data_IF_821622743138
#
_entry.id   IF_821622743138
#
_cell.length_a   1.000
_cell.length_b   1.000
_cell.length_c   1.000
_cell.angle_alpha   90.00
_cell.angle_beta   90.00
_cell.angle_gamma   90.00
#
_symmetry.space_group_name_H-M   'P 1'
#
loop_
_entity.id
_entity.type
_entity.pdbx_description
1 polymer ?
#
# COMPACT_ATOMS: atom_id res chain seq x y z
N UNK A 1 63.68 2.19 56.18
CA UNK A 1 63.04 1.61 55.85
C UNK A 1 61.97 2.62 55.73
N UNK A 2 61.29 3.08 54.66
CA UNK A 2 59.61 2.93 54.43
C UNK A 2 59.78 3.01 53.29
N UNK A 3 58.67 2.66 52.65
CA UNK A 3 58.20 1.43 51.40
C UNK A 3 57.41 2.36 50.53
N UNK A 4 57.96 2.89 49.41
CA UNK A 4 56.61 3.27 48.19
C UNK A 4 55.85 2.20 47.89
N UNK A 5 54.23 3.08 48.26
CA UNK A 5 53.27 2.31 47.42
C UNK A 5 52.65 2.97 46.19
N UNK A 6 53.01 1.25 45.01
CA UNK A 6 52.99 1.90 43.73
C UNK A 6 51.18 1.74 43.68
N UNK A 7 50.52 2.14 43.24
CA UNK A 7 49.06 2.07 42.95
C UNK A 7 48.67 1.83 41.69
N UNK A 8 48.15 0.53 41.71
CA UNK A 8 47.95 -0.15 40.26
C UNK A 8 46.57 0.17 39.89
N UNK A 9 46.65 1.14 38.74
CA UNK A 9 45.11 1.12 38.32
C UNK A 9 44.46 -0.27 37.09
N UNK A 10 43.34 -0.63 37.68
CA UNK A 10 42.68 -1.56 37.07
C UNK A 10 41.82 -1.19 36.28
N UNK A 11 42.30 -1.14 34.94
CA UNK A 11 40.92 -1.11 33.77
C UNK A 11 40.47 -1.95 33.85
N UNK A 12 38.64 -2.13 33.93
CA UNK A 12 37.69 -2.93 33.88
C UNK A 12 37.02 -2.17 32.57
N UNK A 13 37.54 -3.64 31.41
CA UNK A 13 37.12 -3.48 30.37
C UNK A 13 35.74 -4.15 30.17
N UNK A 14 34.43 -3.10 29.88
CA UNK A 14 33.75 -3.34 29.82
C UNK A 14 33.39 -4.40 28.59
N UNK A 15 32.77 -5.75 28.09
CA UNK A 15 33.07 -6.31 27.09
C UNK A 15 31.17 -5.90 26.97
N UNK A 16 30.66 -4.85 26.12
CA UNK A 16 29.45 -4.64 25.55
C UNK A 16 29.32 -6.04 24.68
N UNK A 17 28.65 -7.40 24.92
CA UNK A 17 28.26 -8.13 24.04
C UNK A 17 26.35 -7.49 23.37
N UNK A 18 26.85 -6.97 22.04
CA UNK A 18 25.49 -6.43 21.43
C UNK A 18 25.32 -7.68 21.00
N UNK A 19 24.21 -8.48 21.41
CA UNK A 19 22.78 -9.40 20.79
C UNK A 19 22.51 -8.57 20.14
N UNK A 20 22.77 -8.31 18.81
CA UNK A 20 22.27 -7.98 17.44
C UNK A 20 20.70 -8.58 17.44
N UNK A 21 19.85 -7.93 17.97
CA UNK A 21 18.26 -8.40 17.81
C UNK A 21 18.10 -8.22 16.35
N UNK A 22 18.38 -9.36 15.34
CA UNK A 22 17.22 -8.81 14.18
C UNK A 22 15.74 -8.82 13.74
N UNK A 23 16.21 -7.25 14.20
CA UNK A 23 14.93 -7.07 13.72
C UNK A 23 14.76 -6.85 12.54
N UNK A 24 13.97 -8.12 11.89
CA UNK A 24 13.47 -8.04 10.60
C UNK A 24 13.23 -7.05 10.38
N UNK A 25 13.52 -5.98 9.60
CA UNK A 25 12.84 -4.44 9.21
C UNK A 25 12.33 -4.67 8.65
N UNK A 26 11.09 -4.47 9.44
CA UNK A 26 9.30 -3.74 8.73
C UNK A 26 9.91 -2.56 7.96
N UNK A 27 10.07 -2.65 6.56
CA UNK A 27 9.95 -1.06 5.89
C UNK A 27 9.18 -0.26 6.35
N UNK A 28 10.01 0.54 6.75
CA UNK A 28 9.16 1.83 8.02
C UNK A 28 8.37 2.30 6.94
N UNK A 29 7.28 2.73 6.38
CA UNK A 29 6.42 3.21 5.57
C UNK A 29 6.15 4.72 6.60
N UNK A 30 6.89 6.00 5.82
CA UNK A 30 6.96 7.05 6.12
C UNK A 30 5.78 7.94 6.28
N UNK A 31 4.64 8.06 7.52
CA UNK A 31 3.59 8.83 7.26
C UNK A 31 3.82 9.98 6.71
N UNK A 32 2.53 10.59 6.26
CA UNK A 32 2.79 12.45 6.27
C UNK A 32 1.23 12.32 5.27
N UNK A 33 0.88 14.04 4.71
CA UNK A 33 -0.19 14.44 3.97
C UNK A 33 0.67 14.81 2.81
N UNK A 34 -0.65 15.34 1.39
CA UNK A 34 -0.15 15.89 0.59
C UNK A 34 -1.56 16.17 -0.14
N UNK A 35 -1.53 17.49 -0.85
CA UNK A 35 -2.71 17.85 -1.59
C UNK A 35 -2.21 17.19 -2.72
N UNK A 36 -3.13 16.63 -3.49
CA UNK A 36 -2.87 16.75 -5.54
C UNK A 36 -3.66 17.62 -6.10
N UNK A 37 -2.15 17.88 -6.81
CA UNK A 37 -1.97 19.56 -7.83
C UNK A 37 -3.43 19.37 -8.67
N UNK A 38 -3.78 18.17 -9.30
CA UNK A 38 -4.34 18.11 -10.03
C UNK A 38 -5.86 18.21 -10.24
N UNK A 39 -6.27 17.66 -9.46
CA UNK A 39 -7.35 17.15 -8.83
C UNK A 39 -8.17 18.26 -7.52
N UNK A 40 -6.96 18.47 -6.62
CA UNK A 40 -7.18 19.36 -5.19
C UNK A 40 -7.30 18.28 -4.15
N UNK A 41 -7.64 17.10 -4.39
CA UNK A 41 -8.16 16.01 -3.54
C UNK A 41 -6.87 16.01 -1.90
N UNK A 42 -7.16 16.30 -1.01
CA UNK A 42 -5.85 15.99 0.47
C UNK A 42 -5.94 14.66 0.54
N UNK A 43 -5.31 13.72 0.58
CA UNK A 43 -4.66 12.36 0.95
C UNK A 43 -3.84 12.87 2.62
N UNK A 44 -4.47 11.85 3.44
CA UNK A 44 -3.23 11.29 4.49
C UNK A 44 -2.53 10.43 3.42
N UNK A 45 -1.33 9.79 3.97
CA UNK A 45 -0.22 9.31 2.98
C UNK A 45 0.45 8.34 3.88
N UNK A 46 1.07 7.26 2.84
CA UNK A 46 2.29 6.56 3.27
C UNK A 46 3.20 6.43 2.16
N UNK A 47 4.26 6.28 2.14
CA UNK A 47 5.46 6.19 1.67
C UNK A 47 6.45 5.25 2.28
N UNK A 48 6.60 4.20 1.17
CA UNK A 48 8.03 3.77 1.47
C UNK A 48 9.27 4.41 1.89
N UNK A 49 10.24 4.27 2.69
CA UNK A 49 11.34 4.86 2.67
C UNK A 49 12.81 4.04 1.68
N UNK A 50 12.59 5.13 0.74
CA UNK A 50 13.31 4.70 -0.59
C UNK A 50 15.17 4.87 0.11
N UNK A 51 15.17 3.78 0.76
CA UNK A 51 16.70 3.78 1.00
C UNK A 51 17.76 2.52 0.16
N UNK A 52 19.45 2.80 0.79
CA UNK A 52 20.11 1.74 0.12
C UNK A 52 19.58 0.05 0.01
N UNK A 53 18.52 -0.18 -0.45
CA UNK A 53 17.62 -1.60 0.05
C UNK A 53 17.45 -2.08 -1.26
N UNK A 54 17.10 -1.27 -2.36
CA UNK A 54 16.51 -1.79 -3.40
C UNK A 54 14.93 -1.65 -4.13
N UNK A 55 14.62 -0.89 -2.83
CA UNK A 55 12.94 -0.60 -2.97
C UNK A 55 12.47 0.21 -3.83
N UNK A 56 12.00 -0.47 -4.77
CA UNK A 56 11.22 0.86 -5.72
C UNK A 56 9.79 1.85 -4.54
N UNK A 57 9.95 2.67 -5.05
CA UNK A 57 8.76 3.61 -4.92
C UNK A 57 7.39 3.10 -4.64
N UNK A 58 6.72 3.54 -3.53
CA UNK A 58 5.69 3.11 -3.38
C UNK A 58 4.79 4.36 -2.59
N UNK A 59 3.69 4.98 -2.99
CA UNK A 59 2.79 5.22 -2.01
C UNK A 59 1.61 5.44 -1.62
N UNK A 60 0.73 4.72 -0.75
CA UNK A 60 -0.40 4.84 -0.84
C UNK A 60 -1.14 6.11 -0.10
N UNK A 61 -2.11 6.83 -1.08
CA UNK A 61 -2.81 8.11 -0.06
C UNK A 61 -4.19 7.54 0.14
N UNK A 62 -4.84 8.17 0.75
CA UNK A 62 -6.08 8.18 1.20
C UNK A 62 -7.09 9.40 1.71
N UNK A 63 -8.25 9.39 1.52
CA UNK A 63 -9.12 10.28 1.89
C UNK A 63 -10.23 9.11 2.20
N UNK A 64 -10.85 9.48 3.29
CA UNK A 64 -12.39 9.08 3.62
C UNK A 64 -13.42 9.80 3.78
N UNK A 65 -14.76 9.41 3.94
CA UNK A 65 -15.92 10.22 4.54
C UNK A 65 -15.61 10.57 5.61
N UNK A 66 -16.33 12.13 5.54
CA UNK A 66 -16.36 12.81 6.97
C UNK A 66 -17.05 12.68 8.32
N UNK A 67 -17.56 11.35 8.07
CA UNK A 67 -18.00 10.05 9.00
C UNK A 67 -17.72 8.93 9.41
N UNK A 68 -16.47 8.20 8.63
CA UNK A 68 -15.51 7.71 9.05
C UNK A 68 -15.42 7.27 9.97
N UNK A 69 -14.88 8.04 10.77
CA UNK A 69 -14.49 7.60 12.47
C UNK A 69 -15.57 7.01 13.29
N UNK A 70 -17.26 7.63 12.85
CA UNK A 70 -18.61 7.20 13.77
C UNK A 70 -18.86 6.47 13.12
N UNK A 71 -19.20 5.99 11.44
CA UNK A 71 -19.83 5.16 10.73
C UNK A 71 -18.84 4.07 10.08
N UNK A 72 -18.55 3.04 10.50
CA UNK A 72 -17.37 2.01 9.28
C UNK A 72 -17.73 2.86 8.15
N UNK A 73 -17.20 3.30 7.09
CA UNK A 73 -16.45 3.86 5.76
C UNK A 73 -16.68 2.34 4.95
N UNK A 74 -17.83 2.49 3.49
CA UNK A 74 -17.92 1.30 2.57
C UNK A 74 -16.98 1.44 1.22
N UNK A 75 -16.17 2.79 1.13
CA UNK A 75 -15.41 3.41 0.16
C UNK A 75 -14.75 4.43 0.72
N UNK A 76 -13.70 4.37 -0.42
CA UNK A 76 -12.28 5.51 0.28
C UNK A 76 -12.01 6.27 -1.42
N UNK A 77 -11.57 7.55 -1.07
CA UNK A 77 -10.30 8.01 -2.54
C UNK A 77 -8.86 7.35 -2.22
N UNK A 78 -8.60 6.52 -3.14
CA UNK A 78 -7.40 6.10 -3.05
C UNK A 78 -6.18 7.32 -4.38
N UNK A 79 -5.01 7.18 -3.66
CA UNK A 79 -4.06 7.55 -4.47
C UNK A 79 -2.85 6.50 -4.61
N UNK A 80 -2.49 5.55 -5.45
CA UNK A 80 -0.74 4.98 -5.46
C UNK A 80 -0.31 5.75 -6.78
N UNK A 81 0.97 5.76 -5.82
CA UNK A 81 2.17 5.98 -6.44
C UNK A 81 3.02 4.53 -6.60
N UNK A 82 3.49 4.61 -7.54
CA UNK A 82 4.34 2.92 -7.90
C UNK A 82 5.65 2.90 -8.96
N UNK A 83 6.57 2.39 -7.94
CA UNK A 83 7.70 2.32 -9.04
C UNK A 83 7.93 1.96 -10.74
N UNK A 84 8.36 2.00 -11.62
CA UNK A 84 8.26 2.02 -12.86
C UNK A 84 10.14 1.87 -13.31
N UNK A 85 10.66 0.64 -13.74
CA UNK A 85 11.76 0.23 -13.48
C UNK A 85 12.83 1.04 -14.47
N UNK A 86 11.92 0.96 -15.42
CA UNK A 86 12.12 1.15 -17.19
C UNK A 86 11.18 1.87 -17.54
N UNK A 87 11.92 2.57 -18.70
CA UNK A 87 10.98 3.16 -19.74
C UNK A 87 9.52 2.28 -20.54
N UNK A 88 9.89 1.25 -20.59
CA UNK A 88 8.68 0.28 -20.86
C UNK A 88 7.47 -0.02 -20.14
N UNK A 89 7.03 0.64 -19.95
CA UNK A 89 6.02 0.34 -18.76
C UNK A 89 5.45 -1.03 -18.12
N UNK A 90 6.74 -1.17 -17.68
CA UNK A 90 7.22 -2.20 -17.13
C UNK A 90 6.72 -2.75 -15.12
N UNK A 91 6.66 -3.58 -14.20
CA UNK A 91 6.29 -3.75 -13.44
C UNK A 91 5.00 -3.48 -12.88
N UNK A 92 4.43 -3.83 -11.54
CA UNK A 92 3.32 -3.91 -10.99
C UNK A 92 3.50 -3.40 -9.64
N UNK A 93 2.72 -2.75 -8.80
CA UNK A 93 2.18 -2.95 -7.00
C UNK A 93 0.78 -3.23 -6.90
N UNK A 94 0.71 -3.53 -5.68
CA UNK A 94 -0.40 -3.90 -5.02
C UNK A 94 -0.62 -3.77 -3.92
N UNK A 95 -1.60 -3.34 -3.28
CA UNK A 95 -2.44 -3.09 -1.88
C UNK A 95 -3.59 -4.10 -1.49
N UNK A 96 -3.13 -4.70 -0.02
CA UNK A 96 -3.90 -5.20 0.62
C UNK A 96 -4.74 -4.59 1.57
N UNK A 97 -5.74 -4.94 1.45
CA UNK A 97 -6.99 -3.78 2.29
C UNK A 97 -6.46 -4.21 3.71
N UNK A 98 -6.59 -5.13 4.33
CA UNK A 98 -6.13 -5.86 5.80
C UNK A 98 -4.74 -6.50 6.32
N UNK A 99 -3.57 -5.72 5.11
CA UNK A 99 -2.37 -6.29 5.49
C UNK A 99 -1.57 -8.14 4.63
N UNK A 100 -3.10 -8.48 5.01
CA UNK A 100 -2.57 -9.75 4.18
C UNK A 100 -2.73 -9.95 3.15
N UNK A 101 -1.62 -11.05 2.21
CA UNK A 101 -2.02 -11.12 1.11
C UNK A 101 -2.84 -12.58 0.64
N UNK A 102 -2.92 -13.26 2.07
CA UNK A 102 -4.19 -14.47 1.79
C UNK A 102 -5.13 -13.62 2.12
N UNK A 103 -6.38 -14.00 2.11
CA UNK A 103 -7.73 -13.89 2.74
C UNK A 103 -8.51 -12.54 2.55
N UNK A 104 -7.42 -11.26 1.94
CA UNK A 104 -7.46 -9.80 1.52
C UNK A 104 -8.67 -9.82 0.73
N UNK A 105 -8.82 -8.48 0.21
CA UNK A 105 -9.31 -8.03 -0.69
C UNK A 105 -7.77 -7.16 -0.98
N UNK A 106 -7.46 -7.42 -2.55
CA UNK A 106 -6.32 -7.35 -2.68
C UNK A 106 -6.39 -6.06 -4.15
N UNK A 107 -6.09 -4.88 -4.37
CA UNK A 107 -6.04 -4.47 -5.60
C UNK A 107 -4.54 -4.31 -6.07
N UNK A 108 -4.46 -4.56 -7.28
CA UNK A 108 -3.34 -4.80 -8.23
C UNK A 108 -3.09 -3.59 -8.95
N UNK A 109 -2.32 -2.26 -9.49
CA UNK A 109 -1.91 -1.52 -10.25
C UNK A 109 -0.77 -1.80 -11.24
N UNK A 110 -0.92 -1.43 -12.67
CA UNK A 110 0.14 -1.63 -13.67
C UNK A 110 0.03 -0.48 -14.56
N UNK A 111 1.33 -0.05 -15.19
CA UNK A 111 0.90 1.17 -16.46
C UNK A 111 0.78 0.42 -17.66
N UNK A 112 0.09 0.38 -19.10
CA UNK A 112 -0.03 -0.50 -19.60
C UNK A 112 -0.81 0.58 -21.21
N UNK A 113 0.11 0.99 -22.20
CA UNK A 113 0.11 1.79 -23.19
C UNK A 113 -0.50 3.08 -23.42
N UNK A 114 0.36 3.62 -21.72
CA UNK A 114 -0.01 5.40 -21.28
C UNK A 114 -1.07 5.62 -20.10
N UNK A 115 -1.57 4.41 -19.52
CA UNK A 115 -2.94 4.23 -18.77
C UNK A 115 -2.48 3.36 -17.55
N UNK A 116 -2.92 3.44 -16.35
CA UNK A 116 -2.86 2.61 -15.33
C UNK A 116 -4.06 1.76 -15.39
N UNK A 117 -4.18 0.55 -15.82
CA UNK A 117 -4.96 -0.39 -15.20
C UNK A 117 -4.69 -1.10 -14.21
N UNK A 118 -6.20 -1.49 -13.61
CA UNK A 118 -6.42 -1.63 -11.99
C UNK A 118 -6.84 -3.46 -12.40
N UNK A 119 -6.83 -4.19 -11.53
CA UNK A 119 -7.51 -5.38 -10.76
C UNK A 119 -7.61 -5.90 -9.31
N UNK A 120 -8.97 -6.24 -9.07
CA UNK A 120 -9.11 -6.70 -7.71
C UNK A 120 -8.76 -7.80 -7.85
N UNK A 121 -8.19 -8.65 -6.77
CA UNK A 121 -7.58 -10.18 -6.64
C UNK A 121 -8.07 -10.95 -5.69
N UNK A 122 -7.86 -11.95 -5.28
CA UNK A 122 -7.95 -12.66 -4.05
C UNK A 122 -7.54 -13.82 -3.98
N UNK A 123 -6.90 -14.76 -3.10
CA UNK A 123 -5.90 -16.01 -2.97
C UNK A 123 -6.28 -16.37 -1.27
N UNK A 124 -6.75 -17.47 -1.34
CA UNK A 124 -6.52 -18.10 -0.09
C UNK A 124 -5.09 -18.70 0.46
N UNK A 125 -4.50 -18.42 -0.07
CA UNK A 125 -2.93 -19.28 0.10
C UNK A 125 -1.65 -18.42 -0.85
N UNK A 126 -0.55 -19.08 -0.44
CA UNK A 126 0.82 -17.99 -1.22
C UNK A 126 0.90 -18.68 -2.66
N UNK A 127 -0.02 -18.61 -3.57
CA UNK A 127 -0.20 -18.88 -5.06
C UNK A 127 -0.88 -17.62 -5.69
N UNK A 128 -0.60 -17.89 -7.32
CA UNK A 128 -1.06 -16.57 -8.12
C UNK A 128 -2.75 -15.64 -7.49
N UNK A 129 -2.85 -15.20 -7.23
CA UNK A 129 -4.01 -14.53 -6.84
C UNK A 129 -4.95 -14.17 -8.22
N UNK A 130 -6.28 -14.92 -8.22
CA UNK A 130 -7.21 -15.16 -9.30
C UNK A 130 -8.07 -13.64 -8.93
N UNK A 131 -8.65 -12.95 -10.39
CA UNK A 131 -9.88 -11.79 -10.19
C UNK A 131 -10.71 -12.38 -9.23
N UNK A 132 -10.96 -11.22 -8.46
CA UNK A 132 -11.88 -11.19 -6.95
C UNK A 132 -12.95 -11.22 -7.57
N UNK A 133 -14.34 -11.92 -7.09
CA UNK A 133 -15.49 -12.71 -7.49
C UNK A 133 -16.57 -12.63 -6.44
N UNK A 134 -15.87 -12.22 -5.16
CA UNK A 134 -16.68 -12.71 -3.83
C UNK A 134 -17.91 -11.58 -3.28
N UNK A 135 -17.47 -10.21 -3.99
CA UNK A 135 -17.95 -9.29 -3.88
C UNK A 135 -18.27 -8.20 -3.99
N UNK A 136 -18.86 -6.71 -3.82
CA UNK A 136 -18.97 -5.72 -5.08
C UNK A 136 -18.01 -4.25 -5.21
N UNK A 137 -17.05 -4.69 -4.44
CA UNK A 137 -16.03 -3.84 -5.20
C UNK A 137 -15.63 -3.51 -6.59
N UNK A 138 -15.60 -2.03 -6.29
CA UNK A 138 -15.43 -1.29 -7.80
C UNK A 138 -14.29 -0.22 -7.30
N UNK A 139 -13.69 -0.32 -8.81
CA UNK A 139 -12.91 0.90 -8.94
C UNK A 139 -13.63 1.91 -9.98
N UNK A 140 -13.91 3.33 -9.54
CA UNK A 140 -13.54 3.97 -10.67
C UNK A 140 -12.25 5.35 -10.52
N UNK A 141 -11.77 5.35 -11.93
CA UNK A 141 -10.61 6.10 -11.80
C UNK A 141 -11.01 8.00 -11.77
N UNK A 142 -10.35 8.68 -11.37
CA UNK A 142 -10.26 10.15 -11.39
C UNK A 142 -9.14 10.94 -11.79
N UNK A 143 -8.11 10.27 -11.95
CA UNK A 143 -6.64 10.54 -12.92
C UNK A 143 -5.86 9.51 -12.64
N UNK A 144 -5.32 9.38 -13.74
CA UNK A 144 -3.93 8.33 -14.09
C UNK A 144 -3.06 8.88 -14.73
N UNK A 145 -1.17 8.76 -13.87
CA UNK A 145 -0.31 9.29 -15.17
C UNK A 145 1.13 8.31 -15.48
N UNK A 146 1.47 8.32 -16.32
CA UNK A 146 2.49 7.36 -16.79
C UNK A 146 3.40 8.09 -16.66
N UNK A 147 4.17 7.76 -16.08
CA UNK A 147 5.77 9.29 -15.90
C UNK A 147 6.95 8.00 -16.56
N UNK A 148 8.14 8.46 -16.51
CA UNK A 148 9.50 7.75 -16.63
C UNK A 148 9.89 6.74 -15.87
N UNK A 149 9.96 6.67 -14.53
CA UNK A 149 10.17 6.43 -13.25
C UNK A 149 9.28 5.85 -12.28
N UNK A 150 8.11 6.27 -12.56
CA UNK A 150 6.52 5.99 -12.10
C UNK A 150 5.25 6.02 -12.24
N UNK A 151 4.81 5.73 -11.93
CA UNK A 151 3.11 5.69 -12.29
C UNK A 151 2.03 5.59 -11.48
N UNK A 152 1.15 6.65 -11.66
CA UNK A 152 0.14 7.40 -10.20
C UNK A 152 -1.53 6.41 -10.52
N UNK A 153 -2.57 6.38 -9.55
CA UNK A 153 -3.55 6.41 -10.24
C UNK A 153 -4.10 6.73 -9.08
N UNK A 154 -5.15 7.85 -9.22
CA UNK A 154 -6.19 8.72 -8.49
C UNK A 154 -7.63 8.01 -8.47
N UNK A 155 -8.23 6.98 -7.29
CA UNK A 155 -8.98 6.45 -7.67
C UNK A 155 -10.71 6.21 -6.58
N UNK A 156 -11.61 6.32 -6.90
CA UNK A 156 -12.78 6.17 -5.65
C UNK A 156 -12.81 4.21 -5.67
N UNK A 157 -13.00 3.94 -4.21
CA UNK A 157 -12.87 2.26 -4.22
C UNK A 157 -14.54 2.13 -3.45
N UNK A 158 -15.41 1.94 -4.12
CA UNK A 158 -16.32 1.59 -3.19
C UNK A 158 -16.77 0.07 -3.03
N UNK A 159 -16.97 -0.57 -1.79
CA UNK A 159 -17.11 -1.60 -1.39
C UNK A 159 -15.89 -2.14 -1.14
N UNK A 160 -14.46 -1.08 -1.20
CA UNK A 160 -13.35 -2.21 -0.51
C UNK A 160 -13.36 -2.71 0.57
N UNK A 161 -13.73 -1.79 1.23
CA UNK A 161 -14.01 -1.60 2.87
C UNK A 161 -13.96 -3.15 3.58
N UNK A 162 -14.94 -4.42 2.82
CA UNK A 162 -15.68 -5.42 3.41
C UNK A 162 -15.95 -6.32 2.34
N UNK A 163 -15.15 -7.49 2.16
CA UNK A 163 -15.49 -8.68 1.15
C UNK A 163 -15.61 -10.30 2.25
N UNK A 164 -16.28 -11.05 1.43
CA UNK A 164 -16.23 -12.27 2.46
C UNK A 164 -14.80 -12.60 2.49
N UNK A 165 -14.92 -13.45 3.79
CA UNK A 165 -13.75 -13.88 3.99
C UNK A 165 -13.69 -15.82 3.94
N UNK A 166 -11.89 -16.30 3.89
CA UNK A 166 -12.15 -17.75 3.39
C UNK A 166 -12.86 -18.79 3.99
N UNK A 167 -13.58 -18.24 5.17
CA UNK A 167 -14.49 -19.45 5.77
C UNK A 167 -16.47 -18.79 5.54
N UNK A 168 -16.64 -17.82 4.92
CA UNK A 168 -18.08 -16.96 5.03
C UNK A 168 -17.95 -15.90 5.47
N UNK A 169 -17.66 -15.75 6.47
CA UNK A 169 -17.67 -14.73 7.21
C UNK A 169 -17.31 -13.82 6.35
N UNK A 170 -17.39 -12.20 6.80
CA UNK A 170 -17.13 -11.02 6.50
C UNK A 170 -15.89 -10.59 7.15
N UNK A 171 -14.70 -10.29 5.86
CA UNK A 171 -13.88 -9.40 7.14
C UNK A 171 -13.55 -8.09 6.42
N UNK A 172 -13.47 -7.17 6.89
CA UNK A 172 -13.41 -5.65 7.15
C UNK A 172 -12.73 -4.73 7.84
N UNK A 173 -12.47 -3.75 6.97
CA UNK A 173 -11.54 -2.49 7.65
C UNK A 173 -12.86 -1.48 8.55
N UNK A 174 -12.71 -1.81 9.80
CA UNK A 174 -13.52 -0.94 10.83
C UNK A 174 -12.79 0.47 10.57
N UNK A 175 -12.91 1.38 9.91
CA UNK A 175 -12.40 2.99 10.15
C UNK A 175 -13.61 3.35 11.42
N UNK A 176 -14.44 2.96 12.06
CA UNK A 176 -15.03 3.72 13.14
C UNK A 176 -14.25 2.99 14.34
N UNK A 177 -13.22 2.36 14.45
CA UNK A 177 -12.68 1.74 15.39
C UNK A 177 -11.83 2.87 16.08
N UNK A 178 -11.77 2.90 17.60
CA UNK A 178 -11.58 3.97 18.45
C UNK A 178 -9.93 4.09 18.80
N UNK A 179 -9.16 3.02 18.18
CA UNK A 179 -7.97 3.03 17.59
C UNK A 179 -7.33 3.78 16.77
N UNK A 180 -8.09 3.80 15.17
CA UNK A 180 -8.18 4.94 14.40
C UNK A 180 -6.69 4.66 13.58
N UNK A 181 -6.44 3.48 13.57
CA UNK A 181 -5.88 2.59 12.63
C UNK A 181 -6.38 1.45 11.86
N UNK A 182 -5.64 1.47 10.74
CA UNK A 182 -6.04 -0.09 10.34
C UNK A 182 -4.70 -1.14 9.82
N UNK A 183 -4.42 -1.44 9.60
CA UNK A 183 -2.66 -2.67 9.15
C UNK A 183 -3.53 -2.74 7.41
N UNK A 184 -2.39 -1.95 6.96
CA UNK A 184 -2.41 -2.37 5.51
C UNK A 184 -1.28 -2.90 4.79
N UNK A 185 -1.13 -3.88 3.93
CA UNK A 185 -0.20 -4.26 3.09
C UNK A 185 0.21 -3.53 1.60
N UNK A 186 1.36 -3.67 1.23
CA UNK A 186 1.89 -3.23 -0.43
C UNK A 186 2.69 -4.80 -1.04
N UNK A 187 2.61 -4.53 -2.35
CA UNK A 187 3.54 -5.52 -2.78
C UNK A 187 4.13 -4.81 -4.02
N UNK A 188 5.53 -4.73 -4.55
CA UNK A 188 5.81 -4.42 -5.73
C UNK A 188 6.83 -5.58 -6.58
N UNK A 189 6.47 -5.12 -7.78
CA UNK A 189 7.64 -6.19 -8.67
C UNK A 189 8.25 -5.03 -10.21
N UNK A 190 9.06 -5.44 -10.41
CA UNK A 190 10.38 -5.29 -11.24
C UNK A 190 9.54 -5.43 -12.59
N UNK A 191 9.30 -6.93 -12.69
CA UNK A 191 8.59 -7.53 -13.98
C UNK A 191 7.12 -7.34 -13.95
N UNK A 192 6.47 -6.99 -15.57
CA UNK A 192 5.28 -6.48 -15.60
C UNK A 192 4.60 -7.57 -16.04
N UNK A 193 3.04 -7.40 -15.85
CA UNK A 193 2.37 -9.00 -16.25
C UNK A 193 2.16 -9.71 -17.15
N UNK A 194 2.19 -10.56 -18.11
CA UNK A 194 1.80 -11.39 -19.19
C UNK A 194 0.64 -10.89 -19.64
N UNK A 195 0.04 -10.55 -20.79
CA UNK A 195 -1.17 -10.10 -21.10
C UNK A 195 -2.24 -8.65 -20.41
N UNK A 196 -0.70 -7.83 -20.51
CA UNK A 196 -1.28 -6.39 -19.67
C UNK A 196 -2.12 -6.23 -20.24
N UNK A 197 -2.71 -6.21 -21.23
CA UNK A 197 -4.40 -5.25 -21.64
C UNK A 197 -5.22 -6.38 -20.94
N UNK A 198 -5.29 -7.42 -20.48
CA UNK A 198 -6.13 -7.64 -19.90
C UNK A 198 -6.70 -8.61 -18.40
N UNK A 199 -6.93 -7.68 -17.93
CA UNK A 199 -7.05 -7.67 -16.05
C UNK A 199 -7.86 -8.94 -16.07
N UNK A 200 -8.76 -9.72 -17.03
CA UNK A 200 -9.44 -11.38 -16.75
C UNK A 200 -8.34 -12.39 -16.81
N UNK A 201 -7.45 -12.01 -17.47
CA UNK A 201 -6.66 -13.04 -17.74
C UNK A 201 -4.85 -13.32 -17.72
N UNK A 202 -4.57 -12.02 -17.16
CA UNK A 202 -3.14 -11.29 -16.92
C UNK A 202 -2.92 -12.49 -16.11
N UNK A 203 -1.41 -12.79 -15.70
CA UNK A 203 -0.42 -13.17 -15.38
C UNK A 203 0.81 -12.25 -14.59
N UNK A 204 1.03 -13.07 -13.46
CA UNK A 204 2.20 -11.92 -13.02
C UNK A 204 3.34 -13.11 -11.72
N UNK A 205 4.47 -12.58 -12.00
CA UNK A 205 5.37 -13.12 -11.42
C UNK A 205 5.24 -12.97 -9.63
N UNK A 206 6.06 -13.12 -8.71
CA UNK A 206 6.15 -13.06 -7.05
C UNK A 206 6.66 -10.76 -6.92
N UNK A 207 6.43 -10.62 -6.05
CA UNK A 207 6.77 -9.70 -5.92
C UNK A 207 8.18 -9.38 -5.52
N UNK A 208 8.82 -8.94 -6.46
CA UNK A 208 10.41 -8.89 -6.16
C UNK A 208 11.04 -7.23 -5.84
N UNK A 209 10.22 -6.71 -5.93
CA UNK A 209 10.96 -4.73 -5.53
C UNK A 209 10.13 -4.04 -4.35
N UNK A 210 9.77 -5.26 -3.43
CA UNK A 210 9.02 -4.54 -1.87
C UNK A 210 7.71 -5.39 -1.41
N UNK A 211 8.24 -5.20 -0.47
CA UNK A 211 6.54 -5.73 0.35
C UNK A 211 6.33 -5.63 1.68
N UNK A 212 5.71 -5.06 2.81
CA UNK A 212 5.71 -5.13 3.85
C UNK A 212 4.23 -5.04 4.14
N UNK A 213 3.93 -5.04 5.42
CA UNK A 213 2.58 -4.53 6.31
C UNK A 213 3.06 -2.96 7.24
N UNK A 214 2.25 -2.25 7.07
CA UNK A 214 2.29 -0.73 8.37
C UNK A 214 1.11 -0.82 9.03
N UNK A 215 1.29 -0.54 10.09
CA UNK A 215 -0.15 0.79 10.48
C UNK A 215 -0.28 1.85 9.89
N UNK A 216 -1.07 2.09 9.48
CA UNK A 216 -1.77 3.00 8.95
C UNK A 216 -3.05 3.86 9.67
N UNK A 217 -2.09 4.87 10.91
CA UNK A 217 -3.18 5.87 11.20
C UNK A 217 -3.82 6.51 10.34
N UNK A 218 -5.40 6.81 10.34
CA UNK A 218 -6.13 7.61 9.34
C UNK A 218 -6.93 8.69 9.63
N UNK A 219 -6.95 8.78 10.91
CA UNK A 219 -7.85 10.16 11.13
C UNK A 219 -7.16 11.58 10.77
N UNK A 220 -6.23 11.56 9.95
CA UNK A 220 -6.18 12.54 8.55
C UNK A 220 -7.15 12.76 7.40
N UNK A 221 -6.66 11.40 7.17
CA UNK A 221 -7.90 11.08 6.18
C UNK A 221 -9.33 11.56 6.06
N UNK A 222 -9.99 12.10 6.80
CA UNK A 222 -11.47 12.56 6.68
C UNK A 222 -11.40 13.85 6.36
N UNK A 223 -13.03 13.67 5.36
CA UNK A 223 -12.75 15.21 5.15
C UNK A 223 -13.92 15.36 4.64
N UNK A 224 -14.82 16.56 5.20
CA UNK A 224 -15.99 17.37 4.39
C UNK A 224 -16.56 17.30 3.33
N UNK A 225 -15.09 17.59 2.44
CA UNK A 225 -14.87 17.64 1.31
C UNK A 225 -15.12 16.42 0.14
N UNK A 226 -14.89 14.95 0.89
CA UNK A 226 -14.65 13.61 0.16
C UNK A 226 -16.11 13.93 -0.82
N UNK A 227 -17.59 13.86 -0.32
CA UNK A 227 -18.04 14.07 -1.74
C UNK A 227 -18.18 14.83 -3.01
N UNK A 228 -17.70 15.94 -3.07
CA UNK A 228 -16.91 16.15 -3.69
C UNK A 228 -15.86 16.09 -4.44
N UNK A 229 -15.17 15.51 -3.97
CA UNK A 229 -13.60 14.87 -4.27
C UNK A 229 -14.56 13.51 -5.25
N UNK A 230 -15.04 12.89 -4.46
CA UNK A 230 -16.24 11.68 -4.86
C UNK A 230 -16.54 11.22 -5.87
N UNK A 231 -16.73 12.75 -6.59
CA UNK A 231 -17.88 12.92 -7.41
C UNK A 231 -17.29 12.56 -8.78
N UNK A 232 -15.58 13.23 -8.49
CA UNK A 232 -14.64 13.70 -9.79
C UNK A 232 -14.69 12.20 -10.14
N UNK A 233 -14.94 10.95 -9.98
CA UNK A 233 -14.44 9.52 -10.22
C UNK A 233 -15.34 9.50 -11.26
N UNK A 234 -14.52 9.06 -12.68
CA UNK A 234 -15.71 9.31 -13.85
C UNK A 234 -15.05 8.52 -14.79
N UNK A 235 -14.59 7.79 -14.48
CA UNK A 235 -13.12 6.82 -15.37
C UNK A 235 -13.08 5.69 -15.30
N UNK A 236 -14.24 4.74 -16.24
CA UNK A 236 -13.94 3.03 -16.05
C UNK A 236 -12.49 2.52 -17.24
N UNK A 237 -11.96 2.25 -16.46
CA UNK A 237 -10.56 1.66 -17.31
C UNK A 237 -10.22 0.27 -17.13
N UNK A 238 -10.80 -0.75 -17.97
CA UNK A 238 -10.82 -2.01 -18.02
C UNK A 238 -10.13 -2.53 -18.78
N UNK A 239 -9.31 -2.47 -19.61
CA UNK A 239 -8.63 -3.17 -20.27
C UNK A 239 -8.90 -3.81 -21.41
N UNK A 240 -8.27 -4.54 -22.11
CA UNK A 240 -8.91 -4.72 -23.20
C UNK A 240 -8.32 -6.87 -23.09
N UNK A 241 -9.69 -7.20 -23.44
CA UNK A 241 -9.87 -8.73 -23.92
C UNK A 241 -10.40 -9.02 -25.07
#
# INVERSE_FOLDING_TARGET
MQFGKVTTQAAFAVASLLFGYVVAQYEEMVPGSFTDEETGIEFASWSVFTGAGGVGEFTMGMALPADALETDATEYIGYLSCSKPSQQETGWCGFAHAGHMTTDLLLMAWPHEGQVLTSFRYTTGYHMPSPYAGGNATLTQIRSRVGDSSYEVVFRCRGCFAWPGAGGEEESVRTSSPDRYAIFGYAQSSVGPSSPACPARLTFGFHDNGFAQWIAEYEAAVSEKYDQWAALATETVTGSC
#
